data_IF_113515845063
#
_entry.id   IF_113515845063
#
_cell.length_a   1.000
_cell.length_b   1.000
_cell.length_c   1.000
_cell.angle_alpha   90.00
_cell.angle_beta   90.00
_cell.angle_gamma   90.00
#
_symmetry.space_group_name_H-M   'P 1'
#
loop_
_entity.id
_entity.type
_entity.pdbx_description
1 polymer ?
#
# COMPACT_ATOMS: atom_id res chain seq x y z
N UNK A 1 -18.67 12.83 -18.33
CA UNK A 1 -18.33 12.52 -16.91
C UNK A 1 -16.80 11.83 -16.65
N UNK A 2 -16.00 12.15 -15.83
CA UNK A 2 -14.94 11.80 -15.78
C UNK A 2 -14.63 11.49 -14.14
N UNK A 3 -14.21 9.97 -13.49
CA UNK A 3 -13.85 9.92 -12.11
C UNK A 3 -12.18 10.52 -12.12
N UNK A 4 -12.57 11.32 -11.15
CA UNK A 4 -11.30 12.00 -10.86
C UNK A 4 -10.10 11.47 -9.28
N UNK A 5 -10.95 10.78 -8.89
CA UNK A 5 -10.53 9.92 -7.58
C UNK A 5 -11.22 8.41 -7.10
N UNK A 6 -10.45 7.52 -6.77
CA UNK A 6 -10.87 6.37 -6.30
C UNK A 6 -10.07 6.52 -4.75
N UNK A 7 -11.03 6.18 -3.73
CA UNK A 7 -10.73 6.20 -2.18
C UNK A 7 -11.16 4.34 -1.92
N UNK A 8 -10.21 3.80 -1.48
CA UNK A 8 -10.14 2.15 -0.96
C UNK A 8 -10.04 2.32 0.60
N UNK A 9 -11.47 1.90 1.30
CA UNK A 9 -11.33 1.97 3.02
C UNK A 9 -10.60 0.79 3.30
N UNK A 10 -10.54 0.39 4.02
CA UNK A 10 -9.72 -0.48 4.59
C UNK A 10 -10.31 -0.29 6.33
N UNK A 11 -11.06 -1.30 6.38
CA UNK A 11 -11.56 -1.60 8.19
C UNK A 11 -10.30 -1.41 9.23
N UNK A 12 -10.71 -0.65 10.30
CA UNK A 12 -9.68 -0.66 11.05
C UNK A 12 -10.43 -0.68 12.79
N UNK A 13 -10.23 -1.41 13.79
CA UNK A 13 -10.83 -1.15 15.10
C UNK A 13 -10.39 0.18 15.73
N UNK A 14 -9.18 0.40 15.42
CA UNK A 14 -8.74 1.62 15.89
C UNK A 14 -8.00 2.55 14.86
N UNK A 15 -8.09 3.32 13.92
CA UNK A 15 -7.89 4.01 13.13
C UNK A 15 -6.29 4.99 13.14
N UNK A 16 -6.16 5.61 14.28
CA UNK A 16 -5.13 6.29 15.52
C UNK A 16 -3.93 4.96 14.88
N UNK A 17 -3.92 3.88 15.12
CA UNK A 17 -2.70 2.58 14.74
C UNK A 17 -2.06 2.70 13.74
N UNK A 18 -2.85 3.09 12.63
CA UNK A 18 -2.72 3.45 11.42
C UNK A 18 -1.44 4.11 11.30
N UNK A 19 -1.55 5.42 11.68
CA UNK A 19 -0.33 6.70 11.60
C UNK A 19 1.02 6.04 11.23
N UNK A 20 1.78 5.23 12.18
CA UNK A 20 2.87 4.93 12.46
C UNK A 20 3.02 4.12 11.15
N UNK A 21 1.96 3.27 9.95
CA UNK A 21 2.34 2.54 8.87
C UNK A 21 1.83 3.47 7.81
N UNK A 22 1.62 4.84 7.60
CA UNK A 22 0.86 5.19 6.70
C UNK A 22 1.77 6.23 6.43
N UNK A 23 2.34 7.19 7.81
CA UNK A 23 2.87 8.57 8.04
C UNK A 23 4.26 8.05 8.19
N UNK A 24 4.68 7.06 9.12
CA UNK A 24 6.12 6.61 9.29
C UNK A 24 6.77 5.62 8.28
N UNK A 25 6.22 4.82 7.91
CA UNK A 25 6.67 4.02 7.04
C UNK A 25 6.23 4.36 5.32
N UNK A 26 5.82 4.83 5.21
CA UNK A 26 5.34 5.02 3.76
C UNK A 26 5.43 6.60 3.12
N UNK A 27 5.55 7.76 4.32
CA UNK A 27 6.07 8.89 3.91
C UNK A 27 4.33 9.84 3.71
N UNK A 28 3.10 9.09 3.65
CA UNK A 28 2.06 9.72 3.28
C UNK A 28 1.96 10.89 4.57
N UNK A 29 0.55 11.84 3.94
CA UNK A 29 0.10 12.96 4.86
C UNK A 29 -1.73 12.59 5.55
N UNK A 30 -1.32 12.79 6.53
CA UNK A 30 -2.74 12.76 6.95
C UNK A 30 -3.37 14.14 6.13
N UNK A 31 -4.83 14.25 5.75
CA UNK A 31 -5.03 14.80 5.05
C UNK A 31 -6.61 15.01 5.55
N UNK A 32 -7.15 14.34 6.15
CA UNK A 32 -8.33 14.24 6.99
C UNK A 32 -8.23 12.93 8.23
N UNK A 33 -9.06 13.61 9.61
CA UNK A 33 -9.36 13.28 10.59
C UNK A 33 -10.80 13.68 10.99
N UNK A 34 -11.44 12.53 11.22
CA UNK A 34 -12.42 12.47 11.92
C UNK A 34 -12.66 11.26 13.54
N UNK A 35 -11.49 11.31 13.85
CA UNK A 35 -11.56 9.98 14.82
C UNK A 35 -12.11 8.47 14.33
N UNK A 36 -13.23 8.56 13.52
CA UNK A 36 -13.08 7.43 13.19
C UNK A 36 -12.92 6.84 11.86
N UNK A 37 -12.39 7.81 11.01
CA UNK A 37 -11.69 7.72 9.25
C UNK A 37 -10.05 8.84 9.41
N UNK A 38 -9.47 7.62 9.08
CA UNK A 38 -8.44 8.55 8.93
C UNK A 38 -7.66 8.43 7.06
N UNK A 39 -8.17 9.99 6.54
CA UNK A 39 -7.37 9.61 5.07
C UNK A 39 -6.13 9.97 4.82
N UNK A 40 -4.77 9.00 4.36
CA UNK A 40 -3.75 9.58 4.39
C UNK A 40 -3.71 9.44 2.41
N UNK A 41 -2.83 10.83 2.24
CA UNK A 41 -2.35 10.81 0.79
C UNK A 41 -1.11 11.26 0.63
N UNK A 42 -0.93 10.74 -0.40
CA UNK A 42 0.85 11.55 -1.42
C UNK A 42 0.41 12.95 -2.07
N UNK A 43 1.83 13.12 -2.19
CA UNK A 43 1.91 14.88 -2.58
C UNK A 43 2.47 14.50 -4.06
N UNK A 44 2.35 13.61 -4.47
CA UNK A 44 2.67 13.15 -5.83
C UNK A 44 1.36 13.01 -6.62
N UNK A 45 1.41 13.20 -8.08
CA UNK A 45 0.47 13.28 -9.37
C UNK A 45 0.07 11.87 -9.62
N UNK A 46 -1.22 11.31 -9.24
CA UNK A 46 -1.46 9.57 -9.45
C UNK A 46 -2.84 9.84 -10.19
N UNK A 47 -2.90 8.85 -11.40
CA UNK A 47 -4.43 8.85 -11.45
C UNK A 47 -5.04 7.87 -10.53
N UNK A 48 -6.49 7.99 -10.29
CA UNK A 48 -7.19 6.90 -9.40
C UNK A 48 -7.49 5.79 -10.68
N UNK A 49 -6.97 4.82 -9.79
CA UNK A 49 -7.07 3.28 -10.49
C UNK A 49 -7.95 2.37 -9.36
N UNK A 50 -8.63 1.14 -10.10
CA UNK A 50 -9.23 0.43 -9.71
C UNK A 50 -9.17 -0.74 -10.48
N UNK A 51 -8.61 -2.19 -9.77
CA UNK A 51 -8.57 -3.36 -10.63
C UNK A 51 -9.49 -4.83 -9.92
N UNK A 52 -9.67 -5.32 -11.02
CA UNK A 52 -10.23 -6.54 -10.81
C UNK A 52 -9.39 -7.80 -10.89
N UNK A 53 -9.27 -8.54 -10.16
CA UNK A 53 -8.60 -9.86 -10.18
C UNK A 53 -8.80 -11.01 -9.56
N UNK A 54 -8.25 -12.34 -10.22
CA UNK A 54 -8.49 -13.23 -9.97
C UNK A 54 -7.61 -13.83 -9.24
N UNK A 55 -5.82 -13.22 -9.22
CA UNK A 55 -5.42 -13.74 -7.92
C UNK A 55 -4.41 -12.55 -8.05
N UNK A 56 -3.38 -12.66 -6.99
CA UNK A 56 -2.54 -11.22 -7.21
C UNK A 56 -1.23 -11.32 -8.22
N UNK A 57 -1.28 -12.31 -9.02
CA UNK A 57 -0.19 -12.25 -9.96
C UNK A 57 0.85 -13.33 -9.02
N UNK A 58 1.41 -14.23 -10.06
CA UNK A 58 2.57 -15.46 -9.38
C UNK A 58 1.75 -16.31 -8.71
N UNK A 59 1.01 -16.57 -8.57
CA UNK A 59 0.07 -17.45 -7.85
C UNK A 59 0.12 -16.91 -6.52
N UNK A 60 -0.36 -15.80 -6.44
CA UNK A 60 -0.08 -14.99 -4.52
C UNK A 60 -1.83 -14.97 -4.61
N UNK A 61 -2.62 -14.93 -3.46
CA UNK A 61 -3.85 -14.10 -3.22
C UNK A 61 -3.43 -12.57 -3.45
N UNK A 62 -4.47 -12.24 -3.84
CA UNK A 62 -5.17 -10.52 -3.82
C UNK A 62 -4.70 -9.80 -2.78
N UNK A 63 -3.86 -8.81 -3.34
CA UNK A 63 -3.63 -7.77 -1.78
C UNK A 63 -5.08 -7.06 -1.66
N UNK A 64 -5.01 -6.08 -0.74
CA UNK A 64 -6.23 -5.32 -0.86
C UNK A 64 -6.09 -3.94 -1.14
N UNK A 65 -4.68 -3.79 -1.62
CA UNK A 65 -4.60 -2.53 -2.33
C UNK A 65 -3.24 -2.51 -2.84
N UNK A 66 -2.54 -1.51 -3.68
CA UNK A 66 -1.51 -1.76 -4.33
C UNK A 66 -0.99 -0.16 -4.47
N UNK A 67 0.01 0.51 -3.66
CA UNK A 67 0.55 1.46 -3.65
C UNK A 67 1.91 1.20 -4.34
N UNK A 68 2.24 2.39 -5.26
CA UNK A 68 3.15 2.28 -6.20
C UNK A 68 4.22 3.45 -5.62
N UNK A 69 5.22 3.08 -5.16
CA UNK A 69 6.30 4.01 -4.83
C UNK A 69 7.93 4.16 -5.64
N UNK A 70 8.03 5.29 -6.08
CA UNK A 70 9.32 5.82 -6.51
C UNK A 70 10.97 4.55 -6.47
N UNK A 71 10.71 4.39 -5.35
CA UNK A 71 11.95 3.47 -5.14
C UNK A 71 11.28 2.39 -4.02
N UNK A 72 10.90 1.02 -5.28
CA UNK A 72 10.41 0.14 -3.80
C UNK A 72 11.67 -0.39 -2.96
N UNK A 73 12.94 -0.78 -3.36
CA UNK A 73 13.75 -1.45 -2.78
C UNK A 73 14.09 -0.41 -1.20
N UNK A 74 14.37 0.87 -1.16
CA UNK A 74 13.84 1.67 0.13
C UNK A 74 13.26 1.35 1.01
N UNK A 75 11.61 1.47 0.49
CA UNK A 75 10.44 1.16 1.16
C UNK A 75 10.56 -0.57 2.18
N UNK A 76 11.25 -1.20 0.63
CA UNK A 76 11.72 -2.97 1.50
C UNK A 76 12.13 -2.91 2.58
N UNK A 77 13.51 -2.03 2.96
CA UNK A 77 14.32 -2.11 3.34
C UNK A 77 13.77 -1.18 4.62
N UNK A 78 13.21 -0.80 4.64
CA UNK A 78 12.75 0.77 5.54
C UNK A 78 11.26 -0.33 6.41
N UNK A 79 10.41 -1.54 5.50
CA UNK A 79 9.78 -2.74 6.37
C UNK A 79 10.53 -3.80 7.62
N UNK A 80 11.93 -3.97 6.68
CA UNK A 80 12.43 -4.98 7.66
C UNK A 80 12.82 -4.39 9.04
N UNK A 81 13.25 -2.99 8.64
CA UNK A 81 14.13 -2.48 9.87
C UNK A 81 12.58 -2.20 10.89
N UNK A 82 11.64 -1.78 10.88
CA UNK A 82 10.61 -1.83 11.32
C UNK A 82 9.85 -3.25 11.79
N UNK A 83 10.35 -3.85 11.23
CA UNK A 83 9.94 -5.64 11.85
C UNK A 83 8.34 -5.56 11.21
N UNK A 84 8.25 -5.44 10.18
CA UNK A 84 7.00 -5.37 9.92
C UNK A 84 6.67 -7.06 9.11
N UNK A 85 5.77 -7.20 8.81
CA UNK A 85 5.79 -8.78 8.22
C UNK A 85 5.44 -8.74 6.15
N UNK A 86 6.19 -9.31 5.94
CA UNK A 86 6.15 -9.47 5.22
C UNK A 86 5.50 -10.86 4.31
N UNK A 87 4.33 -10.83 3.84
CA UNK A 87 4.23 -12.21 3.04
C UNK A 87 4.39 -12.84 2.08
N UNK A 88 5.29 -11.64 1.00
CA UNK A 88 5.68 -12.17 -0.43
C UNK A 88 6.55 -10.74 -0.46
N UNK A 89 8.17 -11.97 -0.43
CA UNK A 89 9.43 -11.48 -0.96
C UNK A 89 9.73 -10.75 -2.02
N UNK A 90 10.62 -9.62 -1.60
CA UNK A 90 10.82 -8.52 -2.99
C UNK A 90 11.08 -9.54 -4.01
N UNK A 91 10.23 -9.22 -5.00
CA UNK A 91 10.48 -9.67 -6.17
C UNK A 91 10.56 -9.11 -7.33
N UNK A 92 11.00 -8.96 -8.92
CA UNK A 92 11.15 -8.92 -10.18
C UNK A 92 10.54 -9.55 -10.52
N UNK A 93 8.95 -9.12 -11.26
CA UNK A 93 8.42 -9.93 -11.86
C UNK A 93 8.39 -9.97 -13.40
N UNK A 94 7.90 -10.78 -13.67
CA UNK A 94 8.08 -10.57 -15.43
C UNK A 94 6.82 -9.70 -16.44
N UNK A 95 6.44 -9.05 -15.46
CA UNK A 95 5.42 -7.76 -16.17
C UNK A 95 5.93 -6.66 -15.89
N UNK A 96 6.97 -6.63 -15.42
CA UNK A 96 7.88 -4.93 -15.71
C UNK A 96 7.74 -4.35 -14.06
N UNK A 97 7.09 -4.95 -13.35
CA UNK A 97 7.14 -4.22 -11.74
C UNK A 97 8.17 -4.97 -10.46
N UNK A 98 8.67 -4.35 -9.46
CA UNK A 98 9.60 -4.66 -9.06
C UNK A 98 8.72 -4.84 -7.26
N UNK A 99 8.27 -5.90 -6.76
CA UNK A 99 7.76 -5.20 -5.49
C UNK A 99 7.47 -6.49 -4.25
N UNK A 100 6.54 -6.45 -3.15
CA UNK A 100 6.45 -7.29 -2.46
C UNK A 100 5.24 -6.56 -1.53
N UNK A 101 4.77 -8.00 -0.89
CA UNK A 101 3.68 -7.81 0.13
C UNK A 101 3.85 -7.62 1.62
N UNK A 102 3.43 -6.70 1.97
CA UNK A 102 3.55 -6.07 4.01
C UNK A 102 2.09 -6.13 4.44
N UNK A 103 1.85 -6.43 5.32
CA UNK A 103 0.51 -6.72 6.72
C UNK A 103 0.80 -5.10 7.38
N UNK A 104 -0.32 -4.68 6.95
CA UNK A 104 -0.78 -3.45 7.79
C UNK A 104 -1.11 -4.06 9.44
N UNK A 105 -1.18 -2.85 10.21
CA UNK A 105 -1.39 -3.56 11.65
C UNK A 105 -2.66 -3.79 11.55
N UNK A 106 -3.53 -3.80 10.90
CA UNK A 106 -4.81 -4.69 11.16
C UNK A 106 -4.97 -6.08 10.11
N UNK A 107 -3.91 -6.20 9.71
CA UNK A 107 -3.61 -7.97 9.24
C UNK A 107 -3.96 -7.86 7.28
N UNK A 108 -3.89 -6.93 7.12
CA UNK A 108 -4.60 -6.14 5.30
C UNK A 108 -3.33 -6.13 4.22
N UNK A 109 -3.02 -7.23 4.06
CA UNK A 109 -2.04 -7.35 2.81
C UNK A 109 -1.98 -6.28 1.78
N UNK A 110 -1.12 -5.51 2.06
CA UNK A 110 -0.82 -4.12 0.98
C UNK A 110 0.73 -4.85 -0.09
N UNK A 111 0.10 -4.65 -1.34
CA UNK A 111 1.51 -4.67 -2.80
C UNK A 111 2.25 -3.24 -2.53
N UNK A 112 3.01 -3.66 -2.53
CA UNK A 112 3.93 -2.16 -2.97
C UNK A 112 4.71 -2.06 -3.58
N UNK A 113 5.13 -1.52 -4.91
CA UNK A 113 5.73 -1.83 -6.41
C UNK A 113 6.48 -0.59 -6.55
N UNK A 114 7.25 -0.47 -7.51
CA UNK A 114 7.90 0.23 -8.18
C UNK A 114 7.83 -0.48 -10.14
N UNK A 115 7.24 0.53 -10.95
CA UNK A 115 7.84 -0.16 -12.16
C UNK A 115 8.91 -0.30 -12.46
N UNK A 116 9.68 -0.52 -13.79
CA UNK A 116 11.04 -1.10 -13.99
C UNK A 116 10.97 -0.97 -15.42
#
# INVERSE_FOLDING_TARGET
MAVRRIVTNLAASDPERAKAFYEEFLDLKLVMDHGWILTFASGATSKPEISVASEGGAGTPVPVVSIEVDDVDVIYTRAKSAGLEITYDITDEPWGVRRFYVRDPFGNVINILSHR
#
